data_IF_525707908927
#
_entry.id   IF_525707908927
#
_cell.length_a   1.000
_cell.length_b   1.000
_cell.length_c   1.000
_cell.angle_alpha   90.00
_cell.angle_beta   90.00
_cell.angle_gamma   90.00
#
_symmetry.space_group_name_H-M   'P 1'
#
loop_
_entity.id
_entity.type
_entity.pdbx_description
1 polymer ?
#
# COMPACT_ATOMS: atom_id res chain seq x y z
N UNK A 1 1.94 -21.12 -13.15
CA UNK A 1 3.31 -20.90 -13.03
C UNK A 1 4.45 -22.11 -12.87
N UNK A 2 4.78 -22.88 -13.46
CA UNK A 2 5.70 -23.81 -12.86
C UNK A 2 6.93 -23.06 -12.18
N UNK A 3 6.63 -23.01 -10.74
CA UNK A 3 7.98 -22.85 -9.70
C UNK A 3 8.68 -23.77 -9.78
N UNK A 4 9.83 -23.80 -9.73
CA UNK A 4 10.85 -24.35 -9.05
C UNK A 4 10.77 -25.31 -7.88
N UNK A 5 10.78 -26.35 -7.89
CA UNK A 5 10.37 -27.12 -6.65
C UNK A 5 12.09 -26.49 -5.84
N UNK A 6 11.12 -26.36 -3.97
CA UNK A 6 11.67 -26.02 -2.87
C UNK A 6 13.13 -26.50 -3.03
N UNK A 7 13.28 -27.72 -3.31
CA UNK A 7 14.89 -28.35 -3.56
C UNK A 7 15.98 -28.02 -4.78
N UNK A 8 14.94 -27.84 -5.62
CA UNK A 8 15.64 -26.79 -6.91
C UNK A 8 16.04 -25.06 -6.41
N UNK A 9 15.20 -24.52 -5.88
CA UNK A 9 15.49 -23.39 -5.30
C UNK A 9 16.66 -23.25 -4.27
N UNK A 10 16.99 -24.54 -3.48
CA UNK A 10 17.58 -24.23 -2.31
C UNK A 10 18.97 -24.37 -2.87
N UNK A 11 19.24 -25.46 -3.72
CA UNK A 11 20.54 -25.95 -4.09
C UNK A 11 20.60 -25.08 -5.47
N UNK A 12 19.83 -24.42 -6.02
CA UNK A 12 20.50 -23.61 -7.17
C UNK A 12 20.50 -22.33 -7.70
N UNK A 13 19.29 -21.94 -6.85
CA UNK A 13 18.84 -20.25 -7.18
C UNK A 13 18.99 -19.75 -5.97
N UNK A 14 18.66 -19.83 -4.46
CA UNK A 14 19.21 -18.99 -3.00
C UNK A 14 21.16 -19.08 -3.26
N UNK A 15 21.66 -19.82 -3.48
CA UNK A 15 23.20 -19.79 -3.23
C UNK A 15 23.56 -18.43 -4.51
N UNK A 16 23.15 -18.94 -5.73
CA UNK A 16 23.19 -17.45 -6.45
C UNK A 16 22.61 -15.83 -6.14
N UNK A 17 21.79 -16.23 -5.75
CA UNK A 17 20.46 -15.16 -5.55
C UNK A 17 21.21 -14.49 -4.29
N UNK A 18 21.48 -14.74 -2.91
CA UNK A 18 22.63 -14.27 -2.16
C UNK A 18 23.83 -13.46 -2.36
N UNK A 19 23.80 -12.32 -1.94
CA UNK A 19 25.21 -11.57 -2.29
C UNK A 19 25.47 -11.20 -0.75
N UNK A 20 27.48 -10.19 -0.79
CA UNK A 20 27.56 -10.08 0.32
C UNK A 20 27.50 -11.22 1.67
N UNK A 21 27.14 -10.53 2.61
CA UNK A 21 27.12 -11.16 4.00
C UNK A 21 26.44 -12.31 3.93
N UNK A 22 25.06 -11.89 3.54
CA UNK A 22 24.01 -13.32 2.86
C UNK A 22 24.80 -14.11 2.30
N UNK A 23 25.25 -14.09 1.47
CA UNK A 23 26.15 -15.40 0.54
C UNK A 23 26.96 -15.85 1.46
N UNK A 24 27.61 -15.01 2.33
CA UNK A 24 28.73 -15.64 3.44
C UNK A 24 28.45 -16.57 5.04
N UNK A 25 27.04 -15.56 5.20
CA UNK A 25 26.03 -16.69 6.58
C UNK A 25 25.91 -18.06 5.43
N UNK A 26 25.31 -18.00 4.68
CA UNK A 26 24.80 -19.39 3.71
C UNK A 26 25.80 -20.60 3.35
N UNK A 27 27.01 -19.80 3.27
CA UNK A 27 28.69 -20.78 3.21
C UNK A 27 28.44 -21.68 4.69
N UNK A 28 28.14 -20.84 5.70
CA UNK A 28 28.87 -21.41 7.21
C UNK A 28 27.65 -22.26 7.50
N UNK A 29 26.60 -22.24 7.49
CA UNK A 29 25.25 -22.94 7.63
C UNK A 29 25.46 -24.09 7.10
N UNK A 30 25.03 -25.64 8.11
CA UNK A 30 24.52 -26.82 7.87
C UNK A 30 23.46 -26.83 6.86
N UNK A 31 23.37 -27.47 6.31
CA UNK A 31 22.76 -28.02 4.79
C UNK A 31 20.97 -27.32 5.37
N UNK A 32 20.01 -27.16 5.00
CA UNK A 32 18.48 -26.69 5.12
C UNK A 32 17.94 -27.74 4.94
N UNK A 33 17.17 -28.19 5.93
CA UNK A 33 16.00 -29.33 5.64
C UNK A 33 15.05 -28.70 4.49
N UNK A 34 14.36 -27.63 4.59
CA UNK A 34 13.38 -27.76 3.76
C UNK A 34 13.21 -25.81 3.12
N UNK A 35 12.88 -25.33 2.67
CA UNK A 35 12.60 -23.88 2.04
C UNK A 35 12.08 -23.38 3.39
N UNK A 36 11.31 -23.77 4.12
CA UNK A 36 10.81 -23.23 5.58
C UNK A 36 11.91 -23.10 6.59
N UNK A 37 12.81 -24.53 6.79
CA UNK A 37 14.15 -23.82 7.47
C UNK A 37 14.92 -23.15 6.99
N UNK A 38 15.54 -22.69 6.06
CA UNK A 38 15.93 -21.51 5.15
C UNK A 38 14.99 -20.18 5.92
N UNK A 39 13.71 -20.07 5.30
CA UNK A 39 13.42 -18.99 5.71
C UNK A 39 13.61 -18.71 7.61
N UNK A 40 13.34 -19.19 8.20
CA UNK A 40 13.69 -19.38 9.69
C UNK A 40 14.55 -19.13 10.19
N UNK A 41 15.83 -19.74 9.62
CA UNK A 41 17.63 -19.34 10.07
C UNK A 41 17.52 -17.89 9.16
N UNK A 42 17.48 -17.94 7.91
CA UNK A 42 17.73 -16.42 7.52
C UNK A 42 17.15 -15.52 8.07
N UNK A 43 15.84 -15.42 8.75
CA UNK A 43 14.49 -14.00 9.43
C UNK A 43 15.44 -13.85 10.63
N UNK A 44 16.29 -15.18 11.49
CA UNK A 44 17.08 -14.86 12.89
C UNK A 44 18.13 -14.35 12.68
N UNK A 45 18.81 -13.99 11.73
CA UNK A 45 20.23 -13.87 11.47
C UNK A 45 20.05 -12.57 11.14
N UNK A 46 18.67 -12.28 9.66
CA UNK A 46 18.91 -10.62 9.70
C UNK A 46 17.76 -9.88 9.95
N UNK A 47 17.36 -10.65 10.49
CA UNK A 47 15.96 -9.60 11.53
C UNK A 47 16.66 -9.07 12.57
N UNK A 48 15.85 -8.16 13.37
CA UNK A 48 15.99 -7.38 14.19
C UNK A 48 15.31 -8.44 15.75
N UNK A 49 16.13 -8.35 16.63
CA UNK A 49 15.14 -9.71 17.83
C UNK A 49 14.24 -9.41 18.42
N UNK A 50 13.61 -8.18 18.02
CA UNK A 50 12.15 -7.43 18.28
C UNK A 50 11.30 -7.53 16.92
N UNK A 51 11.51 -7.56 16.03
CA UNK A 51 11.20 -7.57 14.38
C UNK A 51 9.38 -7.51 14.85
N UNK A 52 8.67 -8.90 14.77
CA UNK A 52 7.36 -9.08 15.13
C UNK A 52 6.98 -8.49 16.00
N UNK A 53 7.47 -7.41 17.44
CA UNK A 53 7.05 -6.40 18.18
C UNK A 53 6.54 -5.11 17.00
N UNK A 54 7.81 -4.84 16.38
CA UNK A 54 8.31 -4.27 16.20
C UNK A 54 7.44 -3.12 14.58
N UNK A 55 7.03 -4.28 14.28
CA UNK A 55 6.27 -4.67 13.02
C UNK A 55 4.60 -4.36 13.46
N UNK A 56 4.30 -4.96 14.09
CA UNK A 56 2.98 -4.45 15.20
C UNK A 56 2.99 -3.69 15.74
N UNK A 57 3.58 -2.79 15.58
CA UNK A 57 4.03 -1.37 16.88
C UNK A 57 3.76 -0.30 15.63
N UNK A 58 4.48 -0.40 14.14
CA UNK A 58 4.58 0.32 13.06
C UNK A 58 3.12 -0.03 12.73
N UNK A 59 2.53 -1.11 12.00
CA UNK A 59 1.24 -1.36 11.68
C UNK A 59 0.13 -0.17 12.60
N UNK A 60 0.24 -0.50 13.87
CA UNK A 60 -0.32 0.09 14.90
C UNK A 60 -0.71 1.51 14.89
N UNK A 61 0.51 2.02 14.64
CA UNK A 61 0.82 3.73 14.93
C UNK A 61 0.82 4.42 12.96
N UNK A 62 0.76 3.55 12.01
CA UNK A 62 1.12 3.79 10.87
C UNK A 62 -0.40 5.05 10.33
N UNK A 63 0.37 6.24 10.13
CA UNK A 63 -1.03 6.94 9.57
C UNK A 63 -0.29 7.70 8.02
N UNK A 64 -1.22 8.33 7.48
CA UNK A 64 -0.80 8.45 6.13
C UNK A 64 -0.19 9.82 6.08
N UNK A 65 0.60 9.96 5.40
CA UNK A 65 1.55 11.11 5.22
C UNK A 65 0.90 12.08 4.51
N UNK A 66 1.06 13.71 4.61
CA UNK A 66 0.50 14.55 3.79
C UNK A 66 0.49 14.20 2.38
N UNK A 67 2.24 14.39 2.06
CA UNK A 67 2.61 14.21 0.70
C UNK A 67 2.15 12.69 -0.21
N UNK A 68 2.04 11.83 1.08
CA UNK A 68 1.67 10.64 0.35
C UNK A 68 0.00 9.97 -0.73
N UNK A 69 0.43 9.89 -1.60
CA UNK A 69 -0.70 9.65 -2.12
C UNK A 69 -1.90 8.64 -1.65
N UNK A 70 -3.24 8.43 -1.69
CA UNK A 70 -3.84 7.37 -1.17
C UNK A 70 -3.35 5.91 -1.49
N UNK A 71 -3.71 5.74 -2.99
CA UNK A 71 -2.55 4.66 -3.15
C UNK A 71 -1.33 4.06 -2.70
N UNK A 72 -0.37 5.06 -2.77
CA UNK A 72 0.82 4.11 -2.47
C UNK A 72 0.50 3.93 0.00
N UNK A 73 -0.45 4.68 0.13
CA UNK A 73 -0.50 4.64 1.46
C UNK A 73 -1.16 2.94 1.79
N UNK A 74 -2.09 3.00 0.94
CA UNK A 74 -2.68 1.49 1.15
C UNK A 74 -2.29 0.47 0.49
N UNK A 75 -1.02 0.80 -0.45
CA UNK A 75 -0.19 -0.11 -0.44
C UNK A 75 0.91 -0.76 0.53
N UNK A 76 1.01 0.40 0.94
CA UNK A 76 2.31 0.38 2.17
C UNK A 76 1.38 -0.33 3.27
N UNK A 77 0.17 -0.13 4.05
CA UNK A 77 -0.71 -0.68 4.75
C UNK A 77 -0.95 -2.19 4.41
N UNK A 78 -1.39 -2.76 3.07
CA UNK A 78 -1.09 -4.03 2.77
C UNK A 78 -0.07 -4.97 2.62
N UNK A 79 1.07 -4.32 2.18
CA UNK A 79 2.81 -5.16 2.82
C UNK A 79 2.84 -5.14 4.35
N UNK A 80 2.44 -3.67 4.97
CA UNK A 80 2.74 -4.17 6.44
C UNK A 80 1.73 -5.19 7.72
N UNK A 81 0.29 -5.44 7.08
CA UNK A 81 -0.47 -6.31 7.30
C UNK A 81 -0.17 -8.06 6.72
N UNK A 82 0.63 -8.17 5.51
CA UNK A 82 1.42 -9.39 5.35
C UNK A 82 2.22 -9.79 5.94
N UNK A 83 2.88 -8.89 6.59
CA UNK A 83 3.64 -9.17 7.89
C UNK A 83 3.76 -9.63 8.68
N UNK A 84 2.85 -8.54 9.54
CA UNK A 84 2.20 -8.17 10.53
C UNK A 84 1.32 -9.31 11.45
N UNK A 85 0.31 -9.32 10.38
CA UNK A 85 -1.47 -9.57 11.24
C UNK A 85 -1.83 -10.11 9.78
N UNK A 86 -1.40 -10.88 9.05
CA UNK A 86 -2.07 -11.68 7.35
C UNK A 86 -3.29 -11.89 7.56
N UNK A 87 -3.94 -12.73 9.22
CA UNK A 87 -4.99 -13.24 9.03
C UNK A 87 -5.85 -12.39 9.80
N UNK A 88 -5.54 -10.75 10.04
CA UNK A 88 -6.72 -10.08 9.90
C UNK A 88 -7.80 -9.83 9.15
N UNK A 89 -9.10 -9.48 9.18
CA UNK A 89 -10.11 -9.61 8.87
C UNK A 89 -9.90 -8.47 7.83
N UNK A 90 -10.57 -8.53 6.75
CA UNK A 90 -10.28 -7.40 5.77
C UNK A 90 -11.20 -6.22 5.90
N UNK A 91 -12.37 -6.72 6.98
CA UNK A 91 -13.47 -5.34 7.01
C UNK A 91 -12.62 -4.54 8.44
N UNK A 92 -11.64 -5.10 8.96
CA UNK A 92 -10.88 -4.54 10.51
C UNK A 92 -9.96 -3.47 9.19
N UNK A 93 -8.55 -4.36 8.23
CA UNK A 93 -7.93 -3.69 7.69
C UNK A 93 -8.80 -2.22 6.51
N UNK A 94 -9.59 -2.37 6.33
CA UNK A 94 -10.20 -1.44 5.40
C UNK A 94 -10.89 -0.34 6.65
N UNK A 95 -11.39 -0.73 7.70
CA UNK A 95 -11.73 0.04 8.80
C UNK A 95 -10.27 1.15 9.23
N UNK A 96 -9.33 0.67 9.61
CA UNK A 96 -7.88 0.89 9.85
C UNK A 96 -7.61 1.81 8.66
N UNK A 97 -7.67 1.50 7.85
CA UNK A 97 -7.11 2.19 6.81
C UNK A 97 -7.65 3.49 6.53
N UNK A 98 -8.85 3.04 6.51
CA UNK A 98 -9.74 5.06 6.40
C UNK A 98 -9.86 5.74 7.66
N UNK A 99 -9.50 5.02 8.80
CA UNK A 99 -9.17 5.94 10.44
C UNK A 99 -8.38 6.26 10.33
N UNK A 100 -7.22 5.70 9.90
CA UNK A 100 -5.86 6.87 9.51
C UNK A 100 -5.45 7.01 8.63
N UNK A 101 -6.06 7.16 7.57
CA UNK A 101 -5.49 7.98 6.18
C UNK A 101 -5.60 9.36 6.69
N UNK A 102 -5.29 10.43 5.47
CA UNK A 102 -5.04 11.64 5.77
C UNK A 102 -6.78 11.94 5.55
N UNK A 103 -7.12 13.35 6.71
CA UNK A 103 -8.27 13.84 6.77
C UNK A 103 -9.33 14.44 4.97
N UNK A 104 -8.07 14.92 4.49
CA UNK A 104 -8.39 15.22 3.06
C UNK A 104 -9.29 14.22 2.32
N UNK A 105 -8.71 13.22 2.22
CA UNK A 105 -9.78 12.09 1.86
C UNK A 105 -11.09 11.38 2.41
N UNK A 106 -11.35 11.43 3.91
CA UNK A 106 -12.58 11.23 4.70
C UNK A 106 -13.71 11.56 3.92
N UNK A 107 -13.50 13.03 3.43
CA UNK A 107 -14.95 12.81 2.57
C UNK A 107 -15.17 11.90 1.40
N UNK A 108 -14.32 11.72 0.74
CA UNK A 108 -14.48 10.78 -0.04
C UNK A 108 -14.74 9.62 -0.12
N UNK A 109 -14.34 8.81 0.87
CA UNK A 109 -14.31 7.83 1.49
C UNK A 109 -15.75 7.29 2.43
N UNK A 110 -16.20 8.29 2.84
CA UNK A 110 -17.84 8.59 4.04
C UNK A 110 -18.83 7.64 3.18
N UNK A 111 -19.29 6.70 3.99
CA UNK A 111 -20.61 5.55 3.08
C UNK A 111 -20.16 4.71 2.00
N UNK A 112 -19.03 5.08 1.76
CA UNK A 112 -18.18 3.71 1.08
C UNK A 112 -18.33 2.17 1.11
N UNK A 113 -18.56 1.28 0.92
CA UNK A 113 -17.96 0.04 1.73
C UNK A 113 -16.83 -0.72 0.83
N UNK A 114 -15.98 -1.45 1.66
CA UNK A 114 -15.09 -1.84 0.28
C UNK A 114 -14.80 -3.37 0.98
N UNK A 115 -14.88 -4.52 -0.04
CA UNK A 115 -14.57 -5.79 0.40
C UNK A 115 -13.27 -6.11 1.22
N UNK A 116 -11.81 -5.62 0.81
CA UNK A 116 -10.82 -5.42 1.07
C UNK A 116 -9.63 -3.85 0.97
N UNK A 117 -8.62 -3.99 1.49
CA UNK A 117 -7.84 -3.25 0.70
C UNK A 117 -7.38 -2.75 -0.53
N UNK A 118 -7.53 -3.89 -1.55
CA UNK A 118 -7.28 -3.54 -3.02
C UNK A 118 -8.47 -2.79 -3.58
N UNK A 119 -9.67 -3.45 -3.42
CA UNK A 119 -11.30 -2.42 -3.71
C UNK A 119 -10.83 -1.28 -3.21
N UNK A 120 -10.29 -0.34 -2.44
CA UNK A 120 -10.14 0.39 -1.37
C UNK A 120 -8.70 1.19 -2.32
N UNK A 121 -7.99 0.49 -2.93
CA UNK A 121 -6.41 0.84 -3.57
C UNK A 121 -7.29 1.16 -5.02
N UNK A 122 -8.43 0.12 -5.63
CA UNK A 122 -8.65 1.12 -6.82
C UNK A 122 -9.02 2.09 -6.77
N UNK A 123 -10.33 2.26 -5.48
CA UNK A 123 -11.20 3.43 -5.67
C UNK A 123 -10.20 4.54 -5.42
N UNK A 124 -8.89 4.54 -4.57
CA UNK A 124 -7.88 5.46 -4.54
C UNK A 124 -7.97 6.32 -5.69
N UNK A 125 -7.61 5.85 -6.53
CA UNK A 125 -6.91 6.12 -7.91
C UNK A 125 -8.32 7.23 -8.66
N UNK A 126 -9.32 7.01 -8.47
CA UNK A 126 -10.68 7.53 -8.59
C UNK A 126 -10.89 9.20 -8.07
N UNK A 127 -10.90 8.95 -6.48
CA UNK A 127 -10.83 9.68 -5.59
C UNK A 127 -8.99 10.71 -5.84
N UNK A 128 -8.45 10.34 -6.24
CA UNK A 128 -6.88 11.14 -6.40
C UNK A 128 -7.70 12.03 -7.40
N UNK A 129 -7.95 11.18 -8.98
CA UNK A 129 -8.17 11.93 -10.26
C UNK A 129 -9.45 12.85 -10.30
N UNK A 130 -10.15 12.87 -9.06
CA UNK A 130 -11.11 14.02 -8.57
C UNK A 130 -10.64 15.05 -8.59
N UNK A 131 -9.82 14.69 -7.44
CA UNK A 131 -9.35 15.93 -5.96
C UNK A 131 -8.21 16.58 -7.31
N UNK A 132 -7.07 15.99 -8.10
CA UNK A 132 -6.46 16.80 -9.15
C UNK A 132 -7.37 17.57 -10.09
N UNK A 133 -8.88 17.16 -10.91
CA UNK A 133 -9.82 18.04 -11.47
C UNK A 133 -10.06 19.27 -10.39
N UNK A 134 -10.29 18.82 -9.29
CA UNK A 134 -10.83 19.87 -8.43
C UNK A 134 -9.60 21.34 -8.29
N UNK A 135 -8.04 20.49 -8.21
CA UNK A 135 -7.47 21.56 -8.07
C UNK A 135 -6.89 22.54 -9.35
N UNK A 136 -7.47 21.64 -10.44
CA UNK A 136 -7.25 22.33 -11.87
C UNK A 136 -8.73 23.19 -12.40
N UNK A 137 -10.36 23.12 -11.15
CA UNK A 137 -11.24 23.54 -12.23
C UNK A 137 -10.85 25.04 -12.06
N UNK A 138 -11.03 25.61 -12.67
CA UNK A 138 -11.71 27.26 -13.45
C UNK A 138 -12.99 27.38 -13.76
N UNK A 139 -13.76 28.51 -13.15
CA UNK A 139 -15.26 28.74 -13.08
C UNK A 139 -15.48 28.98 -14.81
N UNK A 140 -16.41 28.73 -15.59
CA UNK A 140 -16.99 29.22 -16.73
C UNK A 140 -16.14 30.44 -17.06
N UNK A 141 -15.96 31.30 -17.89
CA UNK A 141 -15.60 31.94 -18.92
C UNK A 141 -17.20 33.45 -18.45
N UNK A 142 -16.67 34.98 -18.26
CA UNK A 142 -17.52 35.81 -18.21
C UNK A 142 -18.68 35.94 -19.75
N UNK A 143 -19.58 36.31 -19.50
CA UNK A 143 -20.61 36.47 -20.39
C UNK A 143 -19.60 37.26 -21.71
N UNK A 144 -19.17 38.24 -21.01
CA UNK A 144 -18.08 39.37 -22.15
C UNK A 144 -17.13 38.52 -22.72
N UNK A 145 -16.62 37.21 -21.88
CA UNK A 145 -15.72 36.81 -22.53
C UNK A 145 -15.90 35.58 -23.61
N UNK A 146 -17.06 35.11 -23.29
CA UNK A 146 -17.71 34.16 -24.02
C UNK A 146 -18.22 34.60 -25.72
N UNK A 147 -17.57 33.36 -26.44
CA UNK A 147 -18.59 33.15 -27.27
C UNK A 147 -20.11 33.74 -28.10
N UNK A 148 -20.68 33.20 -26.91
CA UNK A 148 -22.24 33.05 -26.82
C UNK A 148 -22.27 33.61 -25.31
N UNK A 149 -22.23 34.92 -25.19
CA UNK A 149 -22.79 35.17 -24.14
C UNK A 149 -23.98 35.05 -23.52
N UNK A 150 -25.53 34.59 -24.37
CA UNK A 150 -26.34 34.60 -24.23
C UNK A 150 -26.24 33.11 -23.08
N UNK A 151 -25.40 32.21 -23.22
CA UNK A 151 -25.28 30.63 -22.74
C UNK A 151 -24.54 30.75 -21.59
N UNK A 152 -23.59 31.96 -21.07
CA UNK A 152 -23.22 32.18 -20.16
C UNK A 152 -23.30 32.18 -18.78
N UNK A 153 -23.01 31.89 -17.56
CA UNK A 153 -23.35 31.71 -16.20
C UNK A 153 -23.32 33.12 -15.96
N UNK A 154 -25.02 34.08 -15.61
CA UNK A 154 -24.99 35.17 -15.37
C UNK A 154 -24.70 35.29 -13.46
N UNK A 155 -24.66 34.52 -12.94
CA UNK A 155 -24.96 34.61 -11.40
C UNK A 155 -26.02 35.02 -10.48
N UNK A 156 -27.10 35.32 -11.74
CA UNK A 156 -28.72 35.46 -11.25
C UNK A 156 -28.83 33.61 -10.51
N UNK A 157 -29.17 33.62 -9.34
CA UNK A 157 -29.51 32.40 -8.66
C UNK A 157 -30.81 32.42 -9.18
N UNK A 158 -31.21 30.77 -9.23
CA UNK A 158 -32.66 30.35 -9.53
C UNK A 158 -33.60 30.79 -8.40
#
# INVERSE_FOLDING_TARGET
ALGASDVTALLQIVPIALTGDAARWRRLQTPFQSMADFRARFREEFLPPDYEMRIRDELATRTQHPDESLVEYVRALQELYSRAEPSAPNAEKVARAIRQCHPRFKAYLRGRDFADLEALAREARTVQAGLLAEMQYRPPPRAEESLEPGCAWTGRAA
#
